data_IF_048817946209
#
_entry.id   IF_048817946209
#
_cell.length_a   1.000
_cell.length_b   1.000
_cell.length_c   1.000
_cell.angle_alpha   90.00
_cell.angle_beta   90.00
_cell.angle_gamma   90.00
#
_symmetry.space_group_name_H-M   'P 1'
#
loop_
_entity.id
_entity.type
_entity.pdbx_description
1 polymer ?
#
# COMPACT_ATOMS: atom_id res chain seq x y z
N UNK A 1 13.29 -10.53 -19.75
CA UNK A 1 13.06 -9.46 -19.96
C UNK A 1 12.38 -9.10 -20.50
N UNK A 2 11.57 -7.94 -20.30
CA UNK A 2 10.40 -7.64 -20.29
C UNK A 2 9.32 -7.80 -21.32
N UNK A 3 8.34 -8.39 -21.22
CA UNK A 3 7.81 -8.51 -23.14
C UNK A 3 6.77 -7.38 -23.26
N UNK A 4 6.23 -6.54 -22.81
CA UNK A 4 6.05 -5.04 -23.12
C UNK A 4 6.20 -3.82 -22.34
N UNK A 5 6.43 -2.80 -22.96
CA UNK A 5 6.14 -1.81 -22.02
C UNK A 5 5.11 -0.80 -22.01
N UNK A 6 4.38 -0.52 -20.55
CA UNK A 6 3.40 0.41 -20.30
C UNK A 6 4.26 2.02 -20.54
N UNK A 7 3.71 3.02 -21.56
CA UNK A 7 4.76 4.40 -21.55
C UNK A 7 3.69 5.62 -22.11
N UNK A 8 4.07 6.95 -21.44
CA UNK A 8 3.17 7.67 -22.03
C UNK A 8 3.66 8.89 -23.58
N UNK A 9 5.10 8.21 -24.02
CA UNK A 9 5.45 8.40 -25.21
C UNK A 9 6.14 7.00 -26.02
N UNK A 10 6.61 7.15 -27.28
CA UNK A 10 7.56 6.48 -28.09
C UNK A 10 8.52 6.92 -27.84
N UNK A 11 9.81 6.29 -27.26
CA UNK A 11 10.85 6.53 -27.46
C UNK A 11 11.67 6.54 -29.06
N UNK A 12 12.33 7.51 -29.37
CA UNK A 12 13.13 8.06 -30.18
C UNK A 12 13.85 6.62 -30.60
N UNK A 13 14.72 5.66 -29.87
CA UNK A 13 15.79 4.33 -29.99
C UNK A 13 15.08 3.15 -29.47
N UNK A 14 13.47 3.13 -29.52
CA UNK A 14 13.46 1.63 -29.52
C UNK A 14 13.32 0.67 -30.47
N UNK A 15 13.89 -0.69 -29.92
CA UNK A 15 13.64 -1.46 -30.81
C UNK A 15 12.08 -1.87 -31.38
N UNK A 16 11.58 -2.18 -32.52
CA UNK A 16 10.62 -1.90 -33.25
C UNK A 16 9.76 -3.53 -32.28
N UNK A 17 10.78 -4.11 -32.22
CA UNK A 17 10.02 -5.79 -31.29
C UNK A 17 9.14 -5.74 -29.87
N UNK A 18 9.69 -4.80 -29.25
CA UNK A 18 9.26 -4.60 -27.93
C UNK A 18 7.47 -3.87 -28.33
N UNK A 19 6.93 -4.71 -27.39
CA UNK A 19 5.12 -3.67 -27.91
C UNK A 19 4.92 -2.96 -26.56
N UNK A 20 4.58 -2.23 -26.98
CA UNK A 20 3.82 -0.89 -26.10
C UNK A 20 2.54 -0.86 -26.19
N UNK A 21 2.56 -0.51 -24.71
CA UNK A 21 0.57 0.20 -24.63
C UNK A 21 1.51 1.39 -23.85
N UNK A 22 0.75 2.69 -25.41
CA UNK A 22 0.53 4.11 -25.46
C UNK A 22 -0.42 4.42 -24.41
N UNK A 23 -0.57 5.04 -23.25
CA UNK A 23 -1.49 5.62 -22.73
C UNK A 23 -0.92 7.06 -22.14
N UNK A 24 -1.82 8.15 -21.78
CA UNK A 24 -2.34 9.44 -21.71
C UNK A 24 -1.09 10.10 -20.38
N UNK A 25 -1.05 8.89 -19.34
CA UNK A 25 -0.15 9.11 -18.09
C UNK A 25 0.32 7.45 -17.33
N UNK A 26 1.29 7.39 -17.45
CA UNK A 26 1.62 6.12 -16.74
C UNK A 26 1.02 5.69 -15.13
N UNK A 27 1.03 6.61 -14.54
CA UNK A 27 0.68 6.65 -13.48
C UNK A 27 -0.90 6.27 -12.83
N UNK A 28 -1.38 6.65 -13.74
CA UNK A 28 -3.07 6.94 -13.55
C UNK A 28 -3.26 5.02 -14.30
N UNK A 29 -2.53 4.81 -15.50
CA UNK A 29 -2.73 3.78 -16.09
C UNK A 29 -2.30 2.75 -14.84
N UNK A 30 -1.03 2.79 -14.25
CA UNK A 30 -1.00 1.92 -13.19
C UNK A 30 -1.49 2.11 -12.02
N UNK A 31 -2.27 2.92 -11.66
CA UNK A 31 -3.72 3.00 -10.51
C UNK A 31 -5.12 2.22 -10.66
N UNK A 32 -5.02 2.44 -12.51
CA UNK A 32 -6.55 1.67 -12.92
C UNK A 32 -6.09 -0.12 -13.01
N UNK A 33 -4.78 0.35 -13.40
CA UNK A 33 -4.36 -1.82 -13.07
C UNK A 33 -4.32 -2.39 -11.75
N UNK A 34 -3.87 -1.55 -10.30
CA UNK A 34 -4.17 -2.09 -9.35
C UNK A 34 -5.48 -1.88 -8.81
N UNK A 35 -6.25 -0.74 -9.69
CA UNK A 35 -7.68 -1.13 -8.94
C UNK A 35 -8.71 -1.72 -9.37
N UNK A 36 -8.52 -2.71 -10.34
CA UNK A 36 -8.66 -3.37 -11.50
C UNK A 36 -8.42 -4.83 -10.87
N UNK A 37 -7.13 -5.60 -10.14
CA UNK A 37 -6.67 -6.38 -9.77
C UNK A 37 -6.94 -6.20 -8.05
N UNK A 38 -7.10 -5.24 -7.90
CA UNK A 38 -8.18 -5.20 -6.00
C UNK A 38 -9.25 -5.60 -6.19
N UNK A 39 -9.99 -5.17 -7.13
CA UNK A 39 -11.61 -5.35 -7.48
C UNK A 39 -12.13 -6.86 -7.90
N UNK A 40 -10.84 -7.98 -8.81
CA UNK A 40 -10.98 -8.85 -8.52
C UNK A 40 -10.86 -9.96 -7.42
N UNK A 41 -9.82 -9.14 -6.67
CA UNK A 41 -9.74 -9.93 -5.59
C UNK A 41 -10.58 -10.59 -4.59
N UNK A 42 -10.41 -11.71 -3.98
CA UNK A 42 -11.78 -11.93 -3.19
C UNK A 42 -10.92 -11.98 -1.68
N UNK A 43 -9.80 -12.67 -1.34
CA UNK A 43 -9.38 -12.31 -0.02
C UNK A 43 -9.33 -11.40 0.97
N UNK A 44 -8.73 -11.60 1.73
CA UNK A 44 -8.39 -10.68 2.86
C UNK A 44 -6.95 -9.95 2.59
N UNK A 45 -7.40 -8.41 2.71
CA UNK A 45 -6.07 -7.73 2.78
C UNK A 45 -6.38 -7.27 4.05
N UNK A 46 -4.74 -7.12 4.27
CA UNK A 46 -4.54 -6.37 5.61
C UNK A 46 -3.37 -4.90 4.93
N UNK A 47 -3.86 -3.66 5.29
CA UNK A 47 -2.69 -2.98 5.43
C UNK A 47 -2.20 -2.31 6.36
N UNK A 48 -0.81 -2.02 6.52
CA UNK A 48 0.27 -2.02 7.71
C UNK A 48 0.99 -0.78 7.16
N UNK A 49 0.64 0.38 8.28
CA UNK A 49 1.81 1.54 8.12
C UNK A 49 1.84 1.54 9.87
N UNK A 50 3.10 2.84 9.62
CA UNK A 50 4.23 3.28 10.92
C UNK A 50 5.22 3.82 10.86
N UNK A 51 5.92 4.16 11.77
CA UNK A 51 7.07 4.98 11.97
C UNK A 51 7.99 4.20 11.37
N UNK A 52 8.25 3.10 12.50
CA UNK A 52 9.09 1.95 12.25
C UNK A 52 8.08 0.46 12.50
N UNK A 53 8.40 -0.31 12.02
CA UNK A 53 8.21 -1.70 12.09
C UNK A 53 7.57 -2.49 10.71
N UNK A 54 6.96 -1.32 10.06
CA UNK A 54 6.21 -1.55 8.86
C UNK A 54 6.69 -3.13 8.24
N UNK A 55 7.48 -2.97 7.93
CA UNK A 55 8.62 -4.39 6.70
C UNK A 55 8.30 -5.06 7.48
N UNK A 56 9.14 -5.17 8.97
CA UNK A 56 9.53 -6.61 9.49
C UNK A 56 7.43 -7.19 10.41
N UNK A 57 6.62 -6.18 10.74
CA UNK A 57 5.39 -6.58 10.79
C UNK A 57 4.80 -7.20 9.51
N UNK A 58 4.79 -7.00 8.13
CA UNK A 58 4.35 -7.35 7.17
C UNK A 58 4.67 -9.12 6.62
N UNK A 59 6.43 -9.01 6.99
CA UNK A 59 7.09 -10.04 6.70
C UNK A 59 6.74 -11.52 7.98
N UNK A 60 6.29 -11.07 9.09
CA UNK A 60 5.27 -11.64 10.01
C UNK A 60 4.13 -12.36 9.91
N UNK A 61 3.03 -11.08 9.12
CA UNK A 61 2.20 -11.08 8.61
C UNK A 61 2.38 -12.60 7.45
N UNK A 62 3.42 -12.19 6.82
CA UNK A 62 3.18 -13.25 5.30
C UNK A 62 3.42 -14.38 5.63
N UNK A 63 4.20 -14.54 6.49
CA UNK A 63 4.71 -16.15 7.05
C UNK A 63 3.52 -16.84 8.18
N UNK A 64 3.06 -16.26 9.19
CA UNK A 64 2.06 -16.72 9.46
C UNK A 64 0.49 -17.01 8.68
N UNK A 65 0.37 -16.16 7.96
CA UNK A 65 -0.61 -16.35 6.97
C UNK A 65 -0.44 -17.79 5.58
N UNK A 66 0.90 -17.44 5.13
CA UNK A 66 0.95 -18.81 4.10
C UNK A 66 1.30 -19.98 4.74
N UNK A 67 0.50 -19.56 6.48
CA UNK A 67 0.81 -21.12 6.87
C UNK A 67 -0.12 -21.91 6.72
N UNK A 68 -1.78 -20.70 6.43
CA UNK A 68 -3.28 -21.07 6.34
C UNK A 68 -3.63 -20.60 4.82
N UNK A 69 -2.86 -19.68 3.66
CA UNK A 69 -3.49 -19.86 2.59
C UNK A 69 -2.33 -19.26 1.76
N UNK A 70 -2.74 -19.34 0.26
CA UNK A 70 -1.82 -18.48 -0.57
C UNK A 70 -1.75 -17.14 0.05
N UNK A 71 -0.80 -16.95 0.19
CA UNK A 71 -0.59 -15.11 0.63
C UNK A 71 0.14 -14.15 0.00
N UNK A 72 -0.12 -13.39 -0.63
CA UNK A 72 0.75 -11.93 -1.24
C UNK A 72 0.95 -10.93 -0.21
N UNK A 73 2.33 -10.31 -0.70
CA UNK A 73 2.84 -9.23 0.15
C UNK A 73 3.34 -8.17 -0.98
N UNK A 74 3.67 -7.14 -0.12
CA UNK A 74 4.51 -5.93 -0.98
C UNK A 74 6.22 -6.38 -0.74
N UNK A 75 6.58 -6.58 -2.25
CA UNK A 75 8.00 -6.59 -2.58
C UNK A 75 8.90 -5.85 -1.66
N UNK A 76 9.90 -6.20 -0.74
CA UNK A 76 10.51 -5.15 0.15
C UNK A 76 10.25 -4.38 1.01
N UNK A 77 10.02 -3.04 0.91
CA UNK A 77 9.44 -1.84 1.37
C UNK A 77 8.75 -0.84 0.23
N UNK A 78 8.29 -1.97 -0.78
CA UNK A 78 7.67 -0.60 -2.08
C UNK A 78 5.85 -0.36 -1.51
N UNK A 79 5.99 0.59 -0.84
CA UNK A 79 5.32 1.25 0.34
C UNK A 79 4.93 2.65 0.11
N UNK A 80 5.12 3.20 -0.89
CA UNK A 80 4.74 4.65 -1.68
C UNK A 80 3.98 4.62 -2.85
N UNK A 81 3.88 5.43 -3.49
CA UNK A 81 2.61 5.87 -4.47
C UNK A 81 2.78 5.18 -5.96
N UNK A 82 4.32 4.84 -6.04
CA UNK A 82 4.73 3.49 -6.96
C UNK A 82 4.64 2.25 -6.67
N UNK A 83 5.12 1.80 -5.63
CA UNK A 83 5.31 0.59 -4.77
C UNK A 83 3.73 -0.03 -4.57
N UNK A 84 2.87 0.60 -3.62
CA UNK A 84 1.57 0.29 -3.69
C UNK A 84 0.59 -0.38 -5.08
N UNK A 85 0.56 0.63 -5.84
CA UNK A 85 -0.10 -0.19 -6.97
C UNK A 85 0.55 -1.14 -7.97
N UNK A 86 1.58 -1.01 -7.47
CA UNK A 86 2.88 -2.30 -8.74
C UNK A 86 2.74 -3.37 -7.65
N UNK A 87 2.22 -3.47 -6.26
CA UNK A 87 2.12 -4.71 -5.51
C UNK A 87 0.58 -5.06 -5.78
N UNK A 88 -0.27 -4.37 -5.66
CA UNK A 88 -2.02 -4.74 -6.08
C UNK A 88 -2.02 -5.29 -7.36
N UNK A 89 -1.08 -4.54 -8.67
CA UNK A 89 -1.10 -4.87 -10.02
C UNK A 89 -0.52 -6.38 -10.09
N UNK A 90 0.18 -6.92 -9.04
CA UNK A 90 0.65 -8.72 -8.92
C UNK A 90 -0.13 -9.17 -8.18
N UNK A 91 -1.27 -8.90 -7.38
CA UNK A 91 -1.46 -9.41 -6.61
C UNK A 91 -2.43 -11.37 -7.23
N UNK A 92 -2.18 -12.11 -6.86
CA UNK A 92 -2.84 -13.06 -7.48
C UNK A 92 -4.63 -13.48 -7.52
N UNK A 93 -5.17 -13.84 -8.22
CA UNK A 93 -6.82 -13.40 -8.04
C UNK A 93 -6.76 -14.49 -7.26
N UNK A 94 -6.63 -15.81 -6.91
CA UNK A 94 -7.23 -16.78 -6.06
C UNK A 94 -6.17 -16.87 -4.53
N UNK A 95 -5.21 -15.97 -4.51
CA UNK A 95 -4.50 -15.76 -2.97
C UNK A 95 -6.05 -15.44 -2.06
N UNK A 96 -5.45 -16.08 -1.08
CA UNK A 96 -6.27 -16.02 0.09
C UNK A 96 -6.14 -14.71 0.87
N UNK A 97 -5.07 -14.27 1.36
CA UNK A 97 -4.47 -13.15 2.07
C UNK A 97 -3.34 -12.25 1.49
N UNK A 98 -3.53 -10.91 1.43
CA UNK A 98 -2.72 -9.34 0.92
C UNK A 98 -2.32 -9.07 2.04
N UNK A 99 -1.01 -8.75 1.90
CA UNK A 99 -0.41 -7.71 3.11
C UNK A 99 0.32 -6.68 2.37
N UNK A 100 -0.01 -5.00 2.54
CA UNK A 100 0.36 -4.37 1.75
C UNK A 100 0.80 -3.16 2.70
N UNK A 101 2.62 -3.30 2.29
CA UNK A 101 2.86 -1.91 3.38
C UNK A 101 2.91 -0.36 2.92
N UNK A 102 1.92 0.54 3.51
CA UNK A 102 1.66 1.44 3.22
C UNK A 102 2.70 2.47 4.21
N UNK A 103 3.78 3.66 3.40
CA UNK A 103 4.53 4.40 3.56
C UNK A 103 3.78 6.04 3.55
N UNK A 104 5.06 6.85 4.00
CA UNK A 104 4.23 8.20 3.52
C UNK A 104 5.88 8.85 3.80
N UNK A 105 6.27 10.23 3.35
CA UNK A 105 7.16 11.04 3.31
C UNK A 105 6.46 12.55 3.94
N UNK A 106 5.03 12.50 3.06
CA UNK A 106 4.79 14.19 3.42
C UNK A 106 3.01 13.82 3.36
N UNK A 107 2.31 14.65 4.02
CA UNK A 107 1.04 14.80 4.51
C UNK A 107 0.52 14.55 3.56
N UNK A 108 -1.05 13.74 3.21
CA UNK A 108 -1.98 13.48 2.59
C UNK A 108 -1.59 12.23 1.40
N UNK A 109 -0.33 11.05 2.07
CA UNK A 109 -0.11 10.24 1.07
C UNK A 109 -0.86 8.87 1.26
N UNK A 110 -0.73 8.80 2.52
CA UNK A 110 -1.61 7.48 3.12
C UNK A 110 -2.90 7.00 2.36
N UNK A 111 -3.87 8.10 2.80
CA UNK A 111 -5.12 8.32 2.28
C UNK A 111 -5.11 7.51 1.14
N UNK A 112 -4.99 8.17 0.34
CA UNK A 112 -4.93 7.60 -1.51
C UNK A 112 -4.67 6.48 -1.76
N UNK A 113 -3.50 5.87 -1.26
CA UNK A 113 -2.90 4.39 -1.31
C UNK A 113 -4.14 3.22 -0.63
N UNK A 114 -4.41 4.08 0.83
CA UNK A 114 -5.54 2.72 1.60
C UNK A 114 -6.58 2.46 0.70
N UNK A 115 -7.02 3.81 0.20
CA UNK A 115 -8.65 3.94 -0.48
C UNK A 115 -8.35 3.16 -1.92
N UNK A 116 -6.65 3.03 -2.30
CA UNK A 116 -6.81 1.45 -3.58
C UNK A 116 -6.60 0.58 -3.24
N UNK A 117 -5.97 -0.01 -1.73
CA UNK A 117 -5.91 -0.73 -1.27
C UNK A 117 -7.31 -1.76 -1.10
N UNK A 118 -8.14 -1.15 -0.42
CA UNK A 118 -9.34 -1.04 0.00
C UNK A 118 -9.42 -2.19 1.14
N UNK A 119 -8.45 -1.76 2.08
CA UNK A 119 -7.94 -3.57 3.64
C UNK A 119 -9.47 -4.18 4.02
N UNK A 120 -9.37 -4.79 4.70
CA UNK A 120 -10.18 -5.54 5.37
C UNK A 120 -9.79 -5.04 6.85
N UNK A 121 -8.11 -4.79 7.13
CA UNK A 121 -7.72 -5.01 7.93
C UNK A 121 -6.75 -3.80 8.24
N UNK A 122 -6.97 -2.62 8.85
CA UNK A 122 -5.50 -1.76 8.87
C UNK A 122 -4.63 -2.14 10.31
N UNK A 123 -3.18 -1.91 9.96
CA UNK A 123 -2.75 -1.94 11.26
C UNK A 123 -1.23 -0.67 11.39
N UNK A 124 -1.56 -0.29 12.08
CA UNK A 124 -0.46 1.30 12.96
C UNK A 124 0.61 0.50 13.65
N UNK A 125 1.61 0.14 13.64
CA UNK A 125 2.45 -0.45 14.37
C UNK A 125 2.91 0.60 15.49
N UNK A 126 3.27 1.88 15.03
CA UNK A 126 4.19 2.64 15.91
C UNK A 126 3.76 4.22 15.38
N UNK A 127 3.98 5.04 16.27
CA UNK A 127 3.83 6.79 15.89
C UNK A 127 4.92 7.11 16.36
N UNK A 128 6.37 7.45 16.02
CA UNK A 128 7.44 8.19 16.61
C UNK A 128 7.56 9.44 15.65
N UNK A 129 8.46 10.33 16.17
CA UNK A 129 9.03 11.21 15.14
C UNK A 129 10.02 10.97 13.95
N UNK A 130 9.41 10.75 13.16
CA UNK A 130 10.05 11.00 11.78
C UNK A 130 9.22 11.34 10.85
N UNK A 131 10.38 12.16 9.71
CA UNK A 131 9.65 13.05 8.62
C UNK A 131 9.33 14.36 9.18
N UNK A 132 10.66 14.76 9.94
CA UNK A 132 10.15 16.16 10.94
C UNK A 132 9.90 17.41 9.95
N UNK A 133 11.21 16.97 8.97
CA UNK A 133 10.66 17.80 8.02
C UNK A 133 9.33 18.45 6.82
N UNK A 134 9.38 17.21 7.03
CA UNK A 134 7.46 17.48 6.71
C UNK A 134 6.16 17.79 7.58
N UNK A 135 6.19 17.51 8.40
CA UNK A 135 5.17 17.33 9.85
C UNK A 135 5.48 18.19 11.20
N UNK A 136 4.66 19.17 11.45
CA UNK A 136 5.13 19.82 12.98
C UNK A 136 5.34 19.42 14.17
N UNK A 137 4.19 18.25 13.69
CA UNK A 137 4.65 17.46 15.19
C UNK A 137 3.79 16.33 15.05
N UNK A 138 4.45 15.44 16.22
CA UNK A 138 3.68 14.18 16.58
C UNK A 138 2.54 13.33 16.04
N UNK A 139 1.77 14.69 16.18
CA UNK A 139 -0.10 14.22 16.39
C UNK A 139 -0.33 14.55 14.95
N UNK A 140 0.19 15.37 14.18
CA UNK A 140 0.05 15.23 12.70
C UNK A 140 0.40 14.23 11.72
N UNK A 141 1.76 13.23 12.13
CA UNK A 141 2.09 12.26 11.99
C UNK A 141 0.72 11.18 12.22
N UNK A 142 0.43 11.12 13.61
CA UNK A 142 -0.74 9.79 14.29
C UNK A 142 -1.82 10.47 13.43
N UNK A 143 -2.20 11.33 13.13
CA UNK A 143 -3.78 11.80 12.33
C UNK A 143 -2.96 11.44 10.93
N UNK A 144 -1.75 11.86 9.93
CA UNK A 144 -1.83 11.22 8.50
C UNK A 144 -1.60 9.37 8.73
N UNK A 145 -0.86 8.31 9.66
CA UNK A 145 -1.16 7.52 9.70
C UNK A 145 -3.02 6.97 9.92
N UNK A 146 -3.34 7.60 10.85
CA UNK A 146 -4.97 7.07 11.20
C UNK A 146 -5.44 7.39 9.70
N UNK A 147 -4.85 8.01 8.98
CA UNK A 147 -5.56 8.49 7.45
C UNK A 147 -6.32 7.13 6.74
N UNK A 148 -5.19 5.60 7.37
CA UNK A 148 -5.18 4.44 6.44
C UNK A 148 -6.87 3.95 6.86
N UNK A 149 -7.15 4.38 7.69
CA UNK A 149 -8.60 3.76 8.09
C UNK A 149 -9.65 4.86 6.89
N UNK A 150 -9.58 5.43 6.16
CA UNK A 150 -10.09 6.30 4.97
C UNK A 150 -10.44 5.00 4.16
N UNK A 151 -9.66 4.18 3.83
CA UNK A 151 -9.56 2.88 2.55
C UNK A 151 -10.80 1.33 2.74
N UNK A 152 -10.74 1.44 4.46
CA UNK A 152 -10.85 0.21 4.98
C UNK A 152 -12.71 0.10 4.16
N UNK A 153 -12.88 -1.25 4.12
CA UNK A 153 -14.25 -1.79 3.94
C UNK A 153 -15.09 -1.27 5.25
N UNK A 154 -17.00 -1.60 4.95
CA UNK A 154 -17.26 -1.00 5.67
C UNK A 154 -17.85 -1.75 7.01
N UNK A 155 -17.13 -3.13 6.88
CA UNK A 155 -17.08 -3.71 8.32
C UNK A 155 -15.15 -4.24 8.79
N UNK A 156 -14.88 -3.53 8.18
CA UNK A 156 -13.27 -3.62 8.58
C UNK A 156 -12.97 -3.04 9.68
N UNK A 157 -11.36 -3.41 10.36
CA UNK A 157 -11.04 -3.15 11.61
C UNK A 157 -10.06 -2.04 11.91
N UNK A 158 -9.72 -1.26 12.74
CA UNK A 158 -8.12 -0.75 12.59
C UNK A 158 -7.54 -1.48 13.74
N UNK A 159 -6.30 -1.72 13.87
CA UNK A 159 -5.44 -2.41 14.82
C UNK A 159 -4.33 -1.61 15.38
N UNK A 160 -3.81 -1.01 16.15
CA UNK A 160 -3.29 0.05 16.92
C UNK A 160 -2.80 -0.59 18.29
N UNK A 161 -1.33 -0.18 18.08
CA UNK A 161 -0.72 -0.51 19.64
C UNK A 161 -1.01 -0.10 20.77
N UNK A 162 -1.24 -0.43 21.42
CA UNK A 162 -2.01 0.95 22.67
C UNK A 162 -0.76 0.77 23.82
N UNK A 163 0.59 1.29 23.48
CA UNK A 163 1.72 1.37 23.79
C UNK A 163 1.90 2.85 22.91
N UNK A 164 1.41 3.41 21.87
CA UNK A 164 1.27 4.36 21.04
C UNK A 164 0.82 5.42 22.32
N UNK A 165 1.82 6.37 22.41
CA UNK A 165 1.50 7.92 23.34
C UNK A 165 0.50 8.63 22.52
N UNK A 166 0.87 9.06 21.33
CA UNK A 166 -0.95 9.36 20.63
C UNK A 166 -2.37 9.13 20.58
N UNK A 167 -2.27 7.29 21.31
CA UNK A 167 -3.43 6.73 20.69
C UNK A 167 -4.77 7.36 21.10
N UNK A 168 -5.17 8.02 21.84
CA UNK A 168 -6.13 9.45 21.50
C UNK A 168 -6.24 9.79 20.41
N UNK A 169 -5.23 10.34 20.03
CA UNK A 169 -5.30 10.90 18.30
C UNK A 169 -5.79 9.78 16.98
N UNK A 170 -5.66 8.33 17.54
CA UNK A 170 -5.85 7.81 16.81
C UNK A 170 -7.37 7.05 16.89
N UNK A 171 -8.06 8.12 17.55
CA UNK A 171 -9.56 7.71 17.83
C UNK A 171 -10.36 7.63 16.28
N UNK A 172 -10.97 6.56 15.86
CA UNK A 172 -11.49 6.71 14.48
C UNK A 172 -13.22 6.79 14.44
#
# INVERSE_FOLDING_TARGET
>A
GAVAALVDHVPNSLDASCPLLLVPNVMKALQSMASFARNRFKGKVIAVTGSVGKTSTKEMLHKILSDQGETHSSFASYNNHWGVPLTLTRMPEGADFSVIEIGMNHPGEIAPLSVLAKPDIALITSVAPAHLAAFKNIEEIAREKASIAKGLKGDGSVIINQSITTAEVLKF
#
